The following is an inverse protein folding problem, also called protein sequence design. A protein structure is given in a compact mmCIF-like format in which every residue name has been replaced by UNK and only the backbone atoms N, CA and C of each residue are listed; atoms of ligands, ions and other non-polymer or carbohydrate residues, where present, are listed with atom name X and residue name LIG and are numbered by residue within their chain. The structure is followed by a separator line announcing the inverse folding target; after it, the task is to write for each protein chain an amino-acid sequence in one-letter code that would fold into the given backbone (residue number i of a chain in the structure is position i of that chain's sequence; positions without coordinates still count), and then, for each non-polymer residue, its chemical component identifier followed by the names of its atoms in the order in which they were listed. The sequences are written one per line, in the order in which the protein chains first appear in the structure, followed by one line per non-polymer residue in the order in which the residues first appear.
data_IF_215851816226
#
_entry.id   IF_215851816226
#
_cell.length_a   1.000
_cell.length_b   1.000
_cell.length_c   1.000
_cell.angle_alpha   90.00
_cell.angle_beta   90.00
_cell.angle_gamma   90.00
#
_symmetry.space_group_name_H-M   'P 1'
#
loop_
_entity.id
_entity.type
_entity.pdbx_description
1 polymer ?
#
# COMPACT_ATOMS: atom_id res chain seq x y z
N UNK A 1 8.00 15.90 -10.69
CA UNK A 1 8.14 14.94 -9.50
C UNK A 1 6.32 14.57 -9.89
N UNK A 2 5.99 13.73 -10.08
CA UNK A 2 4.86 12.84 -9.93
C UNK A 2 4.31 12.68 -8.59
N UNK A 3 3.72 13.64 -7.95
CA UNK A 3 3.24 13.85 -6.59
C UNK A 3 1.60 13.69 -6.86
N UNK A 4 1.20 12.35 -6.67
CA UNK A 4 -0.04 11.92 -6.41
C UNK A 4 -0.95 12.80 -5.37
N UNK A 5 -2.01 13.45 -6.02
CA UNK A 5 -2.59 14.57 -4.89
C UNK A 5 -3.37 13.85 -3.90
N UNK A 6 -3.37 13.96 -2.44
CA UNK A 6 -3.70 14.14 -1.70
C UNK A 6 -5.00 12.96 -1.45
N UNK A 7 -6.08 13.51 -2.09
CA UNK A 7 -7.49 12.92 -2.33
C UNK A 7 -7.02 11.31 -2.53
N UNK A 8 -6.37 11.08 -3.24
CA UNK A 8 -5.59 9.83 -4.21
C UNK A 8 -4.99 8.30 -3.08
N UNK A 9 -4.18 9.25 -2.14
CA UNK A 9 -4.22 8.19 -1.44
C UNK A 9 -4.60 8.09 0.36
N UNK A 10 -5.25 8.58 0.37
CA UNK A 10 -6.67 8.48 1.38
C UNK A 10 -7.41 7.56 0.87
N UNK A 11 -7.57 7.16 -0.81
CA UNK A 11 -8.08 6.54 -0.77
C UNK A 11 -7.30 5.31 -0.87
N UNK A 12 -6.09 5.38 -1.36
CA UNK A 12 -5.14 4.30 -1.29
C UNK A 12 -5.05 2.98 0.19
N UNK A 13 -5.15 4.33 1.20
CA UNK A 13 -5.68 3.53 2.66
C UNK A 13 -7.02 2.94 2.40
N UNK A 14 -7.78 3.21 2.14
CA UNK A 14 -9.42 2.77 2.07
C UNK A 14 -9.22 1.52 1.75
N UNK A 15 -8.69 1.19 0.30
CA UNK A 15 -8.51 0.43 -1.03
C UNK A 15 -7.84 -0.60 -0.30
N UNK A 16 -6.79 -0.44 0.58
CA UNK A 16 -6.17 -1.41 1.29
C UNK A 16 -6.49 -2.07 2.38
N UNK A 17 -7.29 -1.30 3.41
CA UNK A 17 -8.42 -2.00 4.32
C UNK A 17 -9.32 -2.97 4.00
N UNK A 18 -10.05 -2.96 2.61
CA UNK A 18 -11.17 -3.54 1.87
C UNK A 18 -10.51 -4.62 1.34
N UNK A 19 -8.90 -4.42 0.78
CA UNK A 19 -8.02 -5.90 0.30
C UNK A 19 -8.14 -6.30 1.44
N UNK A 20 -8.62 -6.74 2.93
CA UNK A 20 -8.07 -7.96 3.53
C UNK A 20 -6.56 -7.36 4.13
N UNK A 21 -6.27 -6.22 4.81
CA UNK A 21 -5.10 -6.06 5.18
C UNK A 21 -5.88 -4.79 6.18
N UNK A 22 -4.78 -5.08 7.72
CA UNK A 22 -5.70 -4.66 9.27
C UNK A 22 -4.74 -3.65 9.65
N UNK A 23 -4.99 -2.59 10.68
CA UNK A 23 -4.58 -1.53 11.09
C UNK A 23 -3.13 -0.54 10.09
N UNK A 24 -3.88 -0.27 8.87
CA UNK A 24 -3.34 0.60 8.16
C UNK A 24 -2.88 1.86 8.92
N UNK A 25 -1.66 2.24 8.62
CA UNK A 25 -1.09 3.48 8.79
C UNK A 25 -0.44 4.50 7.28
N UNK A 26 -0.84 5.18 6.98
CA UNK A 26 -0.20 5.66 5.77
C UNK A 26 1.06 6.91 6.10
N UNK A 27 2.40 6.87 5.48
CA UNK A 27 2.77 8.01 5.20
C UNK A 27 2.60 8.79 4.13
N UNK A 28 1.31 9.39 4.05
CA UNK A 28 0.84 9.65 2.22
C UNK A 28 2.69 10.75 1.43
N UNK A 29 3.13 11.41 2.21
CA UNK A 29 4.05 12.24 1.22
C UNK A 29 5.10 11.45 1.00
N UNK A 30 5.45 10.39 1.72
CA UNK A 30 7.02 9.58 1.41
C UNK A 30 6.53 8.43 0.78
N UNK A 31 4.60 7.85 0.28
CA UNK A 31 4.62 6.85 0.13
C UNK A 31 4.93 5.87 0.62
N UNK A 32 5.34 5.55 2.34
CA UNK A 32 4.98 4.37 2.81
C UNK A 32 3.77 4.17 3.75
N UNK A 33 3.88 2.91 3.55
CA UNK A 33 2.26 2.43 4.70
C UNK A 33 2.79 1.14 5.61
N UNK A 34 2.64 0.94 6.87
CA UNK A 34 2.49 -0.12 7.82
C UNK A 34 0.99 -0.55 7.64
N UNK A 35 0.82 -1.98 7.89
CA UNK A 35 -0.43 -2.82 7.82
C UNK A 35 -0.08 -3.90 8.92
N UNK A 36 -0.40 -4.66 9.08
CA UNK A 36 -0.61 -5.98 9.88
C UNK A 36 -1.32 -6.70 8.58
N UNK A 37 -0.81 -8.01 8.34
CA UNK A 37 -1.27 -9.03 7.85
C UNK A 37 -0.52 -10.56 7.95
N UNK A 38 -0.95 -11.50 7.91
CA UNK A 38 -0.55 -12.85 7.74
C UNK A 38 -0.10 -13.49 6.39
N UNK A 39 -0.16 -12.39 5.47
CA UNK A 39 0.42 -12.24 3.96
C UNK A 39 1.74 -12.87 4.13
N UNK A 40 2.47 -13.45 3.47
CA UNK A 40 3.72 -13.40 3.43
C UNK A 40 4.66 -12.51 2.47
N UNK A 41 5.28 -11.65 2.51
CA UNK A 41 6.15 -10.57 2.11
C UNK A 41 5.86 -10.53 0.73
N UNK A 42 6.45 -11.64 0.23
CA UNK A 42 6.24 -11.72 -1.47
C UNK A 42 4.48 -11.31 -2.09
N UNK A 43 3.97 -12.04 -1.51
CA UNK A 43 2.47 -12.19 -1.70
C UNK A 43 1.54 -10.97 -1.44
N UNK A 44 2.44 -10.04 -0.09
CA UNK A 44 1.66 -8.61 0.10
C UNK A 44 2.60 -7.85 -1.02
N UNK A 45 3.43 -8.00 -1.71
CA UNK A 45 3.59 -7.04 -2.72
C UNK A 45 3.41 -7.41 -3.82
N UNK A 46 3.05 -8.55 -4.35
CA UNK A 46 2.17 -8.28 -5.45
C UNK A 46 0.82 -7.85 -5.41
N UNK A 47 0.12 -8.46 -4.28
CA UNK A 47 -1.20 -7.98 -3.67
C UNK A 47 -1.26 -6.34 -4.27
N UNK A 48 -0.28 -5.31 -3.04
CA UNK A 48 -0.23 -4.04 -2.79
C UNK A 48 -0.54 -3.52 -4.71
N UNK A 49 0.53 -4.16 -5.32
CA UNK A 49 0.58 -3.56 -6.83
C UNK A 49 -0.37 -3.74 -7.48
N UNK A 50 -1.16 -4.80 -7.42
CA UNK A 50 -2.06 -5.20 -8.21
C UNK A 50 -3.47 -3.98 -7.92
N UNK A 51 -3.68 -4.06 -6.03
CA UNK A 51 -4.42 -2.72 -5.72
C UNK A 51 -4.12 -1.71 -6.26
N UNK A 52 -2.99 -1.06 -6.26
CA UNK A 52 -2.32 0.03 -6.53
C UNK A 52 -2.19 0.29 -8.18
N UNK A 53 -2.12 -0.75 -9.23
CA UNK A 53 -2.21 -0.70 -10.51
C UNK A 53 -3.71 -0.61 -10.67
N UNK A 54 -4.53 -1.53 -10.12
CA UNK A 54 -5.99 -1.54 -10.30
C UNK A 54 -7.10 -0.30 -10.21
N UNK A 55 -6.32 0.17 -9.10
CA UNK A 55 -7.10 1.34 -8.55
C UNK A 55 -6.53 2.76 -9.15
N UNK A 56 -5.48 2.97 -9.44
CA UNK A 56 -5.37 4.55 -9.79
C UNK A 56 -4.19 4.52 -10.63
N UNK A 57 -3.82 3.07 -11.78
CA UNK A 57 -3.21 2.95 -12.88
C UNK A 57 -1.63 3.15 -12.52
N UNK A 58 -1.54 3.18 -11.52
CA UNK A 58 0.23 3.58 -11.23
C UNK A 58 0.89 2.05 -11.12
N UNK A 59 1.99 1.76 -11.97
CA UNK A 59 2.86 0.58 -11.68
C UNK A 59 3.97 1.05 -10.93
N UNK A 60 3.59 0.63 -9.61
CA UNK A 60 5.28 1.27 -8.55
C UNK A 60 5.71 -0.15 -8.23
N UNK A 61 6.69 -0.15 -8.20
CA UNK A 61 7.75 -1.23 -7.67
C UNK A 61 7.41 -1.31 -5.74
N UNK A 62 6.83 -2.33 -5.12
CA UNK A 62 7.24 -2.21 -3.69
C UNK A 62 7.79 -3.17 -2.87
N UNK A 63 8.39 -2.76 -1.99
CA UNK A 63 9.06 -3.00 -1.21
C UNK A 63 8.57 -3.46 0.12
N UNK A 64 8.41 -4.54 0.44
CA UNK A 64 7.71 -4.98 1.93
C UNK A 64 8.99 -4.93 2.95
N UNK A 65 9.20 -4.42 4.14
CA UNK A 65 9.57 -4.88 5.22
C UNK A 65 8.88 -5.75 6.16
N UNK A 66 9.43 -6.47 6.85
CA UNK A 66 8.87 -7.11 8.05
C UNK A 66 9.63 -6.22 8.95
N UNK A 67 8.82 -6.17 10.14
CA UNK A 67 9.66 -5.57 11.16
C UNK A 67 10.58 -6.22 11.46
N UNK A 68 11.76 -6.26 12.14
CA UNK A 68 12.55 -6.67 12.43
C UNK A 68 12.47 -6.15 14.11
N UNK A 69 12.03 -6.99 15.22
CA UNK A 69 12.70 -6.63 16.53
C UNK A 69 13.77 -6.13 16.73
#
# INVERSE_FOLDING_TARGET
TCALPISKMSDLVQMLEQSGLDNISSYIQSGNVICETSLPAEELAQHMHQVILESIGANLSIIVKEKSD
#
